data_IF_190928198143
#
_entry.id   IF_190928198143
#
_cell.length_a   1.000
_cell.length_b   1.000
_cell.length_c   1.000
_cell.angle_alpha   90.00
_cell.angle_beta   90.00
_cell.angle_gamma   90.00
#
_symmetry.space_group_name_H-M   'P 1'
#
loop_
_entity.id
_entity.type
_entity.pdbx_description
1 polymer ?
#
# COMPACT_ATOMS: atom_id res chain seq x y z
N UNK A 1 8.86 -20.69 12.21
CA UNK A 1 9.35 -20.56 11.35
C UNK A 1 9.67 -21.73 10.59
N UNK A 2 9.94 -22.60 11.00
CA UNK A 2 10.44 -24.11 10.40
C UNK A 2 9.27 -24.63 9.49
N UNK A 3 8.33 -24.09 9.95
CA UNK A 3 7.14 -24.70 9.12
C UNK A 3 6.97 -23.90 7.36
N UNK A 4 7.07 -22.35 7.52
CA UNK A 4 7.18 -21.69 6.13
C UNK A 4 7.82 -22.26 5.60
N UNK A 5 8.96 -22.57 5.89
CA UNK A 5 10.80 -22.93 4.63
C UNK A 5 10.51 -24.57 4.70
N UNK A 6 9.97 -25.35 5.34
CA UNK A 6 8.72 -26.66 5.03
C UNK A 6 8.33 -26.81 4.48
N UNK A 7 7.58 -25.55 4.16
CA UNK A 7 5.92 -26.12 3.72
C UNK A 7 5.93 -25.51 1.84
N UNK A 8 6.19 -25.99 0.71
CA UNK A 8 6.28 -25.54 -0.45
C UNK A 8 4.57 -24.68 -1.01
N UNK A 9 4.04 -25.00 -0.52
CA UNK A 9 2.61 -24.75 -0.84
C UNK A 9 2.38 -23.39 -0.20
N UNK A 10 2.76 -22.92 0.82
CA UNK A 10 3.00 -22.08 1.66
C UNK A 10 3.75 -21.12 0.78
N UNK A 11 5.27 -21.46 0.40
CA UNK A 11 5.96 -20.75 -0.70
C UNK A 11 5.55 -20.15 -1.30
N UNK A 12 4.84 -20.94 -2.19
CA UNK A 12 4.17 -21.00 -3.66
C UNK A 12 3.59 -19.94 -3.55
N UNK A 13 2.75 -19.78 -2.48
CA UNK A 13 1.63 -19.00 -2.31
C UNK A 13 2.29 -17.49 -2.22
N UNK A 14 3.28 -17.37 -0.79
CA UNK A 14 4.05 -16.04 -1.04
C UNK A 14 4.65 -15.43 -2.08
N UNK A 15 5.46 -16.51 -2.84
CA UNK A 15 5.79 -16.55 -3.83
C UNK A 15 4.79 -15.61 -4.94
N UNK A 16 3.46 -15.77 -5.10
CA UNK A 16 2.51 -15.50 -6.10
C UNK A 16 2.35 -14.48 -5.33
N UNK A 17 1.87 -14.17 -4.52
CA UNK A 17 1.78 -11.95 -3.35
C UNK A 17 2.43 -11.81 -4.28
N UNK A 18 4.31 -11.85 -3.41
CA UNK A 18 4.95 -11.11 -4.39
C UNK A 18 5.45 -10.74 -5.74
N UNK A 19 4.88 -11.66 -6.42
CA UNK A 19 4.95 -11.66 -8.10
C UNK A 19 3.52 -10.62 -8.06
N UNK A 20 2.51 -10.67 -7.61
CA UNK A 20 1.18 -9.75 -8.40
C UNK A 20 1.73 -8.51 -7.50
N UNK A 21 2.37 -8.41 -6.29
CA UNK A 21 2.88 -7.21 -5.99
C UNK A 21 3.47 -6.44 -7.16
N UNK A 22 4.52 -6.69 -7.41
CA UNK A 22 5.66 -6.24 -8.55
C UNK A 22 4.88 -5.92 -9.73
N UNK A 23 3.87 -7.00 -9.94
CA UNK A 23 3.02 -6.75 -11.34
C UNK A 23 2.60 -5.71 -11.61
N UNK A 24 1.30 -5.09 -10.31
CA UNK A 24 0.78 -3.94 -9.98
C UNK A 24 1.56 -2.85 -9.80
N UNK A 25 3.04 -2.76 -9.46
CA UNK A 25 3.51 -1.58 -9.07
C UNK A 25 4.02 -1.45 -10.43
N UNK A 26 4.34 -2.34 -11.58
CA UNK A 26 4.93 -1.92 -12.77
C UNK A 26 4.12 -1.67 -13.64
N UNK A 27 2.83 -1.86 -13.18
CA UNK A 27 1.76 -1.72 -13.91
C UNK A 27 1.69 -0.11 -13.76
N UNK A 28 1.17 0.60 -12.39
CA UNK A 28 1.05 1.61 -12.23
C UNK A 28 2.01 2.61 -12.83
N UNK A 29 3.80 2.64 -12.78
CA UNK A 29 4.57 3.05 -13.29
C UNK A 29 4.04 2.90 -14.48
N UNK A 30 4.23 2.14 -15.51
CA UNK A 30 4.32 2.27 -16.84
C UNK A 30 2.67 3.02 -17.41
N UNK A 31 2.08 2.65 -16.97
CA UNK A 31 0.44 3.79 -16.69
C UNK A 31 0.88 5.54 -16.49
N UNK A 32 1.97 5.51 -15.77
CA UNK A 32 2.15 7.01 -15.61
C UNK A 32 3.09 7.28 -16.28
N UNK A 33 4.08 6.39 -16.69
CA UNK A 33 5.16 7.13 -17.97
C UNK A 33 3.75 6.96 -19.15
N UNK A 34 3.21 6.42 -19.97
CA UNK A 34 2.01 6.60 -20.70
C UNK A 34 1.49 7.92 -20.39
N UNK A 35 1.09 7.91 -19.30
CA UNK A 35 0.23 9.61 -18.76
C UNK A 35 1.30 10.55 -19.72
N UNK A 36 2.72 10.17 -18.97
CA UNK A 36 3.03 11.72 -18.58
C UNK A 36 3.79 11.67 -20.60
N UNK A 37 3.78 10.93 -21.30
CA UNK A 37 3.98 10.81 -22.55
C UNK A 37 2.94 11.47 -23.44
N UNK A 38 1.64 11.06 -23.40
CA UNK A 38 0.32 11.48 -24.09
C UNK A 38 0.65 13.12 -23.57
N UNK A 39 0.45 13.58 -22.13
CA UNK A 39 0.74 15.08 -21.77
C UNK A 39 1.73 16.07 -23.08
N UNK A 40 3.57 15.21 -22.53
CA UNK A 40 4.01 15.57 -24.04
C UNK A 40 3.94 15.96 -25.22
N UNK A 41 3.03 15.29 -25.56
CA UNK A 41 2.37 15.26 -27.10
C UNK A 41 1.24 16.06 -27.52
N UNK A 42 0.42 17.09 -26.28
CA UNK A 42 -0.46 17.38 -26.64
C UNK A 42 -0.09 18.61 -27.36
N UNK A 43 0.54 19.53 -26.90
CA UNK A 43 0.61 20.57 -27.74
C UNK A 43 0.99 20.81 -29.07
N UNK A 44 1.56 19.76 -29.46
CA UNK A 44 1.79 19.29 -31.23
C UNK A 44 0.39 19.00 -31.72
N UNK A 45 -0.47 18.17 -31.19
CA UNK A 45 -1.79 17.47 -31.68
C UNK A 45 -2.50 18.98 -31.95
N UNK A 46 -2.53 20.04 -30.40
CA UNK A 46 -3.44 20.83 -30.65
C UNK A 46 -2.88 22.00 -31.19
N UNK A 47 -1.65 22.18 -31.60
CA UNK A 47 -1.07 23.26 -32.74
C UNK A 47 -1.67 22.19 -34.17
N UNK A 48 -1.76 21.16 -34.56
CA UNK A 48 -2.51 20.78 -35.73
C UNK A 48 -3.71 20.66 -35.58
N UNK A 49 -4.40 20.74 -34.65
CA UNK A 49 -6.08 21.13 -34.85
C UNK A 49 -6.03 22.42 -34.99
N UNK A 50 -5.14 23.42 -33.84
CA UNK A 50 -5.74 24.39 -34.55
C UNK A 50 -5.43 25.34 -35.93
N UNK A 51 -4.17 25.03 -36.54
CA UNK A 51 -4.12 25.08 -37.99
C UNK A 51 -5.45 24.50 -38.85
N UNK A 52 -5.65 23.48 -38.44
CA UNK A 52 -7.13 22.90 -39.34
C UNK A 52 -7.93 23.87 -39.37
N UNK A 53 -8.87 24.13 -37.80
CA UNK A 53 -9.39 25.19 -37.49
C UNK A 53 -9.59 26.54 -38.72
N UNK A 54 -8.03 26.97 -38.45
CA UNK A 54 -8.05 28.27 -38.96
C UNK A 54 -7.77 28.10 -40.46
N UNK A 55 -7.36 26.93 -40.83
CA UNK A 55 -7.80 26.78 -42.75
C UNK A 55 -9.20 27.38 -42.94
N UNK A 56 -10.16 26.41 -42.30
CA UNK A 56 -11.79 26.64 -42.03
C UNK A 56 -11.91 27.88 -41.98
N UNK A 57 -11.29 28.86 -41.15
CA UNK A 57 -11.93 30.26 -40.90
C UNK A 57 -12.71 30.36 -39.30
N UNK A 58 -12.49 28.96 -39.12
CA UNK A 58 -12.36 29.23 -37.74
C UNK A 58 -12.16 29.86 -36.30
N UNK A 59 -12.74 30.86 -35.51
CA UNK A 59 -11.79 31.73 -34.13
C UNK A 59 -10.97 30.71 -33.38
N UNK A 60 -9.60 30.68 -33.13
CA UNK A 60 -8.73 29.69 -32.21
C UNK A 60 -8.89 30.62 -30.96
N UNK A 61 -8.99 30.19 -29.94
CA UNK A 61 -8.62 30.86 -28.49
C UNK A 61 -7.48 30.08 -27.76
N UNK A 62 -6.37 31.17 -27.82
CA UNK A 62 -5.01 30.65 -27.01
C UNK A 62 -5.58 30.61 -25.72
N UNK A 63 -6.50 29.82 -25.09
CA UNK A 63 -5.82 29.31 -23.58
C UNK A 63 -4.83 28.43 -23.50
N UNK A 64 -3.36 28.82 -22.91
CA UNK A 64 -2.50 28.40 -23.12
C UNK A 64 -1.79 28.03 -21.87
N UNK A 65 -2.98 28.90 -20.63
CA UNK A 65 -2.17 28.78 -19.11
C UNK A 65 -3.32 28.23 -18.31
N UNK A 66 -4.19 27.43 -19.02
CA UNK A 66 -4.95 26.31 -18.47
C UNK A 66 -4.33 25.36 -18.19
N UNK A 67 -3.53 24.68 -19.49
CA UNK A 67 -2.71 23.78 -19.76
C UNK A 67 -2.13 22.83 -18.68
N UNK A 68 -0.91 23.83 -18.21
CA UNK A 68 0.05 23.20 -17.21
C UNK A 68 -0.79 22.81 -15.84
N UNK A 69 -1.83 23.77 -15.64
CA UNK A 69 -2.26 23.38 -14.23
C UNK A 69 -3.34 22.49 -14.51
N UNK A 70 -3.90 21.68 -15.33
CA UNK A 70 -4.75 20.82 -15.71
C UNK A 70 -3.62 19.43 -15.71
N UNK A 71 -3.02 19.21 -16.48
CA UNK A 71 -1.71 18.23 -16.64
C UNK A 71 -1.06 18.20 -15.26
N UNK A 72 -1.14 19.11 -14.75
CA UNK A 72 -0.49 18.71 -13.08
C UNK A 72 -1.61 17.76 -12.10
N UNK A 73 -2.69 18.46 -12.45
CA UNK A 73 -4.19 18.15 -11.41
C UNK A 73 -4.26 16.45 -11.92
N UNK A 74 -4.35 16.23 -13.66
CA UNK A 74 -3.96 14.58 -13.73
C UNK A 74 -3.46 13.58 -13.83
N UNK A 75 -2.09 14.37 -13.52
CA UNK A 75 -1.45 13.45 -12.61
C UNK A 75 -1.69 13.28 -11.10
N UNK A 76 -1.64 14.43 -10.75
CA UNK A 76 -2.49 13.83 -9.41
C UNK A 76 -3.41 13.41 -8.95
N UNK A 77 -4.39 13.49 -9.41
CA UNK A 77 -5.89 12.56 -9.76
C UNK A 77 -5.32 10.85 -10.33
N UNK A 78 -4.22 10.93 -10.77
CA UNK A 78 -4.22 9.27 -11.24
C UNK A 78 -3.18 8.92 -9.79
N UNK A 79 -2.03 9.65 -9.09
CA UNK A 79 -0.86 9.59 -8.23
C UNK A 79 -2.73 8.76 -7.02
N UNK A 80 -3.48 9.86 -6.68
CA UNK A 80 -4.41 9.36 -5.91
C UNK A 80 -4.99 7.79 -6.47
N UNK A 81 -5.35 7.72 -7.70
CA UNK A 81 -6.01 6.31 -8.17
C UNK A 81 -5.16 5.15 -7.34
N UNK A 82 -3.68 5.63 -7.86
CA UNK A 82 -2.85 4.53 -7.42
C UNK A 82 -2.57 4.60 -5.89
N UNK A 83 -2.54 5.24 -5.40
CA UNK A 83 -2.71 5.18 -3.57
C UNK A 83 -3.73 4.47 -3.24
N UNK A 84 -4.88 4.44 -3.57
CA UNK A 84 -6.34 3.68 -3.29
C UNK A 84 -5.46 2.55 -3.96
N UNK A 85 -5.33 2.07 -4.86
CA UNK A 85 -5.32 0.70 -5.31
C UNK A 85 -4.18 -0.25 -5.06
N UNK A 86 -3.18 0.84 -3.95
CA UNK A 86 -1.91 0.23 -3.64
C UNK A 86 -2.17 -0.06 -2.06
N UNK A 87 -3.61 0.39 -1.47
CA UNK A 87 -4.18 0.14 0.28
C UNK A 87 -4.81 -0.85 -0.07
N UNK A 88 -5.59 -0.88 -1.25
CA UNK A 88 -6.53 -2.20 -1.21
C UNK A 88 -5.83 -3.44 -1.58
N UNK A 89 -4.48 -3.30 -2.53
CA UNK A 89 -3.54 -4.43 -2.24
C UNK A 89 -3.16 -4.65 -0.92
N UNK A 90 -2.64 -4.00 -0.49
CA UNK A 90 -1.71 -3.79 1.00
C UNK A 90 -2.86 -5.06 1.87
N UNK A 91 -4.26 -4.23 1.59
CA UNK A 91 -5.23 -5.06 2.86
C UNK A 91 -5.80 -6.78 2.21
N UNK A 92 -5.65 -7.07 0.61
CA UNK A 92 -5.78 -8.03 0.84
C UNK A 92 -4.50 -9.18 0.59
N UNK A 93 -3.37 -8.95 0.67
CA UNK A 93 -2.20 -9.30 1.27
C UNK A 93 -2.03 -9.98 2.54
N UNK A 94 -1.96 -8.88 3.60
CA UNK A 94 -2.52 -9.09 4.65
C UNK A 94 -3.70 -10.33 5.36
N UNK A 95 -4.55 -9.92 4.11
CA UNK A 95 -6.15 -10.78 4.43
C UNK A 95 -5.59 -12.41 3.91
N UNK A 96 -4.11 -12.49 2.95
CA UNK A 96 -3.75 -14.00 2.72
C UNK A 96 -2.42 -14.49 4.03
N UNK A 97 -2.07 -13.32 4.58
CA UNK A 97 -1.08 -13.91 5.42
C UNK A 97 -2.20 -14.26 6.28
N UNK A 98 -3.21 -13.71 6.93
CA UNK A 98 -3.80 -13.97 7.83
C UNK A 98 -4.45 -15.58 7.55
N UNK A 99 -4.98 -16.07 6.34
CA UNK A 99 -5.69 -17.18 6.03
C UNK A 99 -4.66 -18.41 5.97
N UNK A 100 -2.97 -17.74 5.86
CA UNK A 100 -1.73 -18.82 5.48
C UNK A 100 -1.43 -18.89 7.49
N UNK A 101 -1.98 -18.45 7.94
CA UNK A 101 -1.74 -18.52 9.56
C UNK A 101 -0.54 -17.77 9.64
N UNK A 102 0.24 -17.10 9.27
CA UNK A 102 1.31 -16.23 9.76
C UNK A 102 1.65 -15.63 10.78
N UNK A 103 2.23 -15.27 11.79
CA UNK A 103 2.45 -14.66 12.82
C UNK A 103 2.38 -13.11 13.17
N UNK A 104 1.86 -12.34 13.95
CA UNK A 104 1.45 -11.60 13.57
C UNK A 104 0.45 -10.71 13.10
N UNK A 105 0.02 -11.48 12.11
CA UNK A 105 -1.09 -11.17 11.22
C UNK A 105 -2.39 -11.44 11.82
N UNK A 106 -2.22 -12.96 12.40
CA UNK A 106 -3.34 -13.63 13.27
C UNK A 106 -3.46 -12.97 14.58
N UNK A 107 -2.85 -12.42 15.30
CA UNK A 107 -3.23 -11.89 16.41
C UNK A 107 -4.49 -11.76 17.05
N UNK A 108 -4.63 -12.35 18.19
CA UNK A 108 -6.01 -11.41 18.60
C UNK A 108 -6.16 -10.28 19.21
N UNK A 109 -6.89 -9.71 18.97
CA UNK A 109 -7.54 -8.20 19.53
C UNK A 109 -7.09 -7.81 20.96
N UNK A 110 -7.29 -8.80 21.96
CA UNK A 110 -6.69 -9.07 23.42
C UNK A 110 -5.41 -8.73 23.41
N UNK A 111 -4.93 -8.91 22.95
CA UNK A 111 -3.33 -8.97 22.75
C UNK A 111 -2.87 -7.59 22.84
N UNK A 112 -3.26 -7.19 22.37
CA UNK A 112 -2.94 -5.85 21.37
C UNK A 112 -3.60 -4.71 22.42
N UNK A 113 -2.34 -3.44 22.61
CA UNK A 113 -2.65 -2.77 23.76
C UNK A 113 -2.91 -1.13 22.81
N UNK A 114 -4.75 -1.25 22.62
CA UNK A 114 -5.10 0.19 22.77
C UNK A 114 -4.67 0.86 24.03
N UNK A 115 -3.80 2.11 23.78
CA UNK A 115 -3.37 2.76 25.02
C UNK A 115 -4.41 4.10 25.22
N UNK A 116 -4.41 4.89 26.03
CA UNK A 116 -4.27 4.64 27.73
C UNK A 116 -5.86 4.23 28.38
N UNK A 117 -5.79 3.21 29.27
CA UNK A 117 -6.80 3.33 30.58
C UNK A 117 -6.71 4.65 31.21
N UNK A 118 -7.85 5.38 30.99
CA UNK A 118 -8.02 6.56 32.17
C UNK A 118 -7.68 6.37 33.40
N UNK A 119 -6.24 6.66 33.90
CA UNK A 119 -6.28 6.58 35.60
C UNK A 119 -7.52 6.65 36.39
N UNK A 120 -8.15 6.12 37.11
CA UNK A 120 -8.65 6.04 37.86
C UNK A 120 -8.16 5.15 39.07
N UNK A 121 -8.19 5.66 40.48
CA UNK A 121 -7.30 5.32 41.04
C UNK A 121 -8.26 4.02 41.92
N UNK A 122 -8.11 2.88 42.09
CA UNK A 122 -8.11 1.77 43.23
C UNK A 122 -7.47 0.71 43.22
N UNK A 123 -5.90 1.20 43.98
CA UNK A 123 -5.48 -0.29 45.04
C UNK A 123 -6.59 -1.20 45.57
N UNK A 124 -6.62 -2.70 45.11
CA UNK A 124 -6.24 -3.52 46.63
C UNK A 124 -6.38 -4.80 45.89
N UNK A 125 -5.16 -5.61 46.14
CA UNK A 125 -5.04 -7.19 46.75
C UNK A 125 -4.98 -8.40 45.19
N UNK A 126 -4.28 -9.10 45.11
CA UNK A 126 -3.37 -9.83 45.95
C UNK A 126 -2.05 -10.70 45.22
N UNK A 127 -1.33 -11.03 45.79
CA UNK A 127 -0.37 -11.42 45.37
C UNK A 127 -0.53 -13.33 45.63
N UNK A 128 0.07 -13.57 43.97
CA UNK A 128 -0.33 -15.09 44.20
C UNK A 128 1.56 -15.24 43.55
N UNK A 129 2.80 -15.69 43.60
CA UNK A 129 4.02 -15.81 42.66
C UNK A 129 4.15 -17.09 42.66
N UNK A 130 3.41 -17.25 40.82
CA UNK A 130 3.95 -18.73 40.12
C UNK A 130 4.73 -17.48 38.74
N UNK A 131 6.02 -18.28 38.50
CA UNK A 131 6.86 -17.74 38.00
C UNK A 131 6.13 -17.86 36.11
N UNK A 132 6.16 -17.00 35.91
CA UNK A 132 6.23 -16.67 34.36
C UNK A 132 5.96 -15.00 34.05
N UNK A 133 6.83 -14.40 33.71
CA UNK A 133 6.61 -13.19 33.15
C UNK A 133 4.83 -12.57 32.52
N UNK A 134 4.10 -11.94 33.67
CA UNK A 134 3.04 -11.10 32.66
C UNK A 134 3.30 -10.75 31.48
N UNK A 135 2.75 -11.31 30.45
CA UNK A 135 3.21 -11.13 28.66
C UNK A 135 1.76 -9.66 28.66
N UNK A 136 3.30 -8.03 28.96
CA UNK A 136 2.86 -7.29 28.59
C UNK A 136 1.82 -7.25 27.11
N UNK A 137 0.37 -6.41 27.01
CA UNK A 137 0.08 -6.16 26.11
C UNK A 137 0.85 -5.98 24.76
N UNK A 138 1.12 -5.96 23.86
CA UNK A 138 1.91 -5.27 22.78
C UNK A 138 1.74 -4.47 22.15
N UNK A 139 2.05 -3.34 22.15
CA UNK A 139 1.25 -1.97 21.46
C UNK A 139 1.11 -1.70 20.10
N UNK A 140 0.21 -1.60 19.60
CA UNK A 140 0.17 -0.95 18.07
C UNK A 140 1.36 -1.09 17.24
N UNK A 141 2.52 0.15 17.51
CA UNK A 141 3.71 0.33 17.14
C UNK A 141 4.66 -0.85 16.78
N UNK A 142 4.75 -1.53 18.03
CA UNK A 142 5.42 -2.78 18.18
C UNK A 142 4.87 -3.74 17.41
N UNK A 143 3.61 -3.99 16.87
CA UNK A 143 2.81 -5.04 16.06
C UNK A 143 3.31 -4.57 15.07
N UNK A 144 3.33 -3.39 14.46
CA UNK A 144 3.75 -2.73 13.29
C UNK A 144 5.30 -3.04 12.81
N UNK A 145 6.62 -2.95 14.03
CA UNK A 145 7.40 -3.29 13.87
C UNK A 145 8.06 -4.90 13.80
N UNK A 146 7.04 -5.98 14.31
CA UNK A 146 7.14 -7.33 13.71
C UNK A 146 6.34 -8.08 12.58
N UNK A 147 5.48 -7.33 12.50
CA UNK A 147 5.16 -7.44 11.14
C UNK A 147 5.80 -6.92 9.81
N UNK A 148 6.28 -6.56 9.99
CA UNK A 148 7.49 -5.42 9.48
C UNK A 148 8.46 -6.61 9.09
N UNK A 149 9.19 -7.06 10.21
CA UNK A 149 10.45 -7.76 10.44
C UNK A 149 9.59 -9.33 9.80
N UNK A 150 8.92 -9.69 10.27
CA UNK A 150 7.98 -11.41 9.43
C UNK A 150 8.06 -11.37 8.02
N UNK A 151 7.55 -9.89 7.53
CA UNK A 151 7.71 -9.58 5.98
C UNK A 151 9.02 -9.87 5.30
N UNK A 152 10.35 -8.95 5.66
CA UNK A 152 11.48 -9.42 5.72
C UNK A 152 12.03 -10.81 5.77
N UNK A 153 11.64 -11.44 6.63
CA UNK A 153 11.80 -13.11 6.67
C UNK A 153 11.33 -13.46 5.81
N UNK A 154 10.29 -12.75 5.33
CA UNK A 154 8.89 -13.91 4.45
C UNK A 154 9.68 -13.71 3.41
N UNK A 155 10.25 -12.81 2.69
CA UNK A 155 10.80 -12.46 1.64
C UNK A 155 12.29 -13.37 1.68
N UNK A 156 12.54 -13.01 2.02
CA UNK A 156 13.87 -14.06 2.05
C UNK A 156 14.04 -15.54 2.02
N UNK A 157 13.01 -16.08 3.03
CA UNK A 157 12.55 -17.53 2.75
C UNK A 157 12.35 -17.84 1.54
N UNK A 158 11.99 -17.14 0.34
CA UNK A 158 10.75 -17.16 -0.38
C UNK A 158 11.28 -16.63 -1.54
N UNK A 159 12.99 -15.98 -1.87
CA UNK A 159 13.40 -16.18 -2.36
C UNK A 159 13.97 -17.06 -3.80
#
# INVERSE_FOLDING_TARGET
MRTVGQNEETQARIRGLIRSQHRHEQQWFQAREALLKQQQGRPEKQRELDAVLRAIGAPVKEEVGTTEKELAAEIATYDGKVHRAAVQMGDAIIAELRSLCIPFFTLRKDLIQDAPPIIEDSQLRSQTELTGTPSSPISKSELVKLQQRMLELLEDLCK
#
